data_IF_813829638257
#
_entry.id   IF_813829638257
#
_cell.length_a   1.000
_cell.length_b   1.000
_cell.length_c   1.000
_cell.angle_alpha   90.00
_cell.angle_beta   90.00
_cell.angle_gamma   90.00
#
_symmetry.space_group_name_H-M   'P 1'
#
loop_
_entity.id
_entity.type
_entity.pdbx_description
1 polymer ?
#
# COMPACT_ATOMS: atom_id res chain seq x y z
N UNK A 1 8.59 6.66 -5.94
CA UNK A 1 10.12 6.35 -6.22
C UNK A 1 10.63 4.94 -6.12
N UNK A 2 11.66 4.50 -6.87
CA UNK A 2 11.88 2.72 -6.58
C UNK A 2 13.03 2.72 -6.56
N UNK A 3 13.08 1.97 -5.37
CA UNK A 3 14.22 1.46 -4.50
C UNK A 3 14.52 0.15 -4.65
N UNK A 4 16.10 -0.23 -5.10
CA UNK A 4 16.69 -2.15 -4.95
C UNK A 4 16.85 -2.07 -3.50
N UNK A 5 15.51 -3.19 -3.38
CA UNK A 5 15.59 -3.66 -1.88
C UNK A 5 15.10 -5.54 -2.54
N UNK A 6 15.24 -6.43 -1.60
CA UNK A 6 14.83 -7.56 -1.42
C UNK A 6 12.99 -7.82 -1.14
N UNK A 7 12.51 -8.37 -2.04
CA UNK A 7 11.06 -8.51 -1.77
C UNK A 7 10.81 -8.76 -0.10
N UNK A 8 11.71 -9.89 0.62
CA UNK A 8 11.03 -9.73 2.04
C UNK A 8 11.30 -9.10 2.45
N UNK A 9 12.31 -7.82 2.62
CA UNK A 9 12.56 -6.58 2.97
C UNK A 9 11.40 -5.25 2.55
N UNK A 10 10.92 -5.68 1.38
CA UNK A 10 9.82 -4.94 1.03
C UNK A 10 8.12 -4.99 1.76
N UNK A 11 8.27 -6.10 1.79
CA UNK A 11 6.80 -6.49 2.76
C UNK A 11 6.96 -6.05 3.78
N UNK A 12 8.49 -6.14 5.01
CA UNK A 12 8.30 -6.00 6.11
C UNK A 12 7.94 -4.28 6.20
N UNK A 13 8.92 -2.99 5.29
CA UNK A 13 8.80 -2.26 4.95
C UNK A 13 7.12 -1.82 5.24
N UNK A 14 6.30 -2.32 4.39
CA UNK A 14 4.81 -2.24 3.96
C UNK A 14 4.02 -2.29 5.12
N UNK A 15 4.24 -3.32 5.60
CA UNK A 15 3.87 -3.61 7.12
C UNK A 15 3.80 -2.58 8.01
N UNK A 16 5.16 -2.34 8.14
CA UNK A 16 5.34 -0.95 9.25
C UNK A 16 4.99 0.25 9.03
N UNK A 17 4.91 0.58 7.52
CA UNK A 17 4.54 1.94 7.22
C UNK A 17 2.72 2.33 7.45
N UNK A 18 2.68 0.58 7.15
CA UNK A 18 1.12 1.10 6.37
C UNK A 18 0.16 0.42 7.67
N UNK A 19 0.65 0.15 8.21
CA UNK A 19 -0.04 -0.48 9.78
C UNK A 19 -0.79 -1.42 9.76
N UNK A 20 -0.21 -2.88 8.88
CA UNK A 20 -1.46 -3.61 7.79
C UNK A 20 -1.95 -4.70 9.01
N UNK A 21 -1.10 -4.64 10.68
CA UNK A 21 -1.70 -5.78 11.76
C UNK A 21 -2.50 -4.83 12.15
N UNK A 22 -3.10 -3.42 12.36
CA UNK A 22 -3.69 -3.01 12.85
C UNK A 22 -5.04 -2.69 12.45
N UNK A 23 -6.45 -2.61 12.85
CA UNK A 23 -7.08 -2.24 11.99
C UNK A 23 -7.79 -1.22 11.10
N UNK A 24 -7.83 -1.36 10.13
CA UNK A 24 -8.49 -2.40 9.41
C UNK A 24 -7.26 -3.05 8.63
N UNK A 25 -7.41 -4.60 9.27
CA UNK A 25 -5.80 -5.54 9.31
C UNK A 25 -6.10 -6.19 7.75
N UNK A 26 -4.71 -6.37 7.19
CA UNK A 26 -4.34 -6.95 5.49
C UNK A 26 -3.54 -8.28 5.99
N UNK A 27 -4.31 -9.24 4.89
CA UNK A 27 -3.36 -10.43 5.51
C UNK A 27 -1.97 -10.58 4.76
N UNK A 28 -1.47 -11.57 5.42
CA UNK A 28 0.15 -11.09 4.75
C UNK A 28 -0.07 -11.64 3.36
N UNK A 29 -0.84 -12.77 2.40
CA UNK A 29 -0.87 -12.83 1.07
C UNK A 29 -1.20 -11.86 0.19
N UNK A 30 -2.30 -10.71 1.04
CA UNK A 30 -2.33 -9.25 0.88
C UNK A 30 -1.20 -8.92 0.27
N UNK A 31 -0.44 -8.55 1.22
CA UNK A 31 0.42 -7.13 1.48
C UNK A 31 1.58 -8.21 0.65
N UNK A 32 1.79 -9.10 0.60
CA UNK A 32 2.43 -9.68 -0.73
C UNK A 32 2.53 -9.42 -1.65
N UNK A 33 1.20 -9.53 -2.37
CA UNK A 33 0.57 -9.47 -3.69
C UNK A 33 0.43 -8.12 -3.66
N UNK A 34 0.18 -6.89 -2.87
CA UNK A 34 0.33 -5.45 -3.36
C UNK A 34 2.18 -4.96 -3.21
N UNK A 35 2.99 -5.68 -2.93
CA UNK A 35 4.33 -5.47 -2.83
C UNK A 35 4.57 -6.32 -4.46
N UNK A 36 4.28 -7.37 -4.92
CA UNK A 36 4.56 -7.90 -6.05
C UNK A 36 4.09 -6.70 -7.32
N UNK A 37 3.04 -6.20 -7.03
CA UNK A 37 2.32 -5.36 -7.71
C UNK A 37 2.76 -4.09 -7.95
N UNK A 38 3.82 -3.44 -7.17
CA UNK A 38 4.68 -2.69 -7.46
C UNK A 38 5.67 -2.58 -7.67
N UNK A 39 6.27 -4.02 -7.96
CA UNK A 39 7.80 -4.49 -8.77
C UNK A 39 7.39 -3.73 -9.99
N UNK A 40 8.96 -3.17 -10.12
CA UNK A 40 9.76 -2.23 -11.10
C UNK A 40 11.20 -2.80 -11.96
N UNK A 41 10.85 -2.16 -13.08
CA UNK A 41 12.51 -2.47 -13.69
C UNK A 41 13.31 -2.03 -13.03
N UNK A 42 14.29 -2.72 -12.81
CA UNK A 42 15.91 -2.65 -12.48
C UNK A 42 16.87 -1.14 -13.39
N UNK A 43 17.99 -0.95 -12.29
CA UNK A 43 18.42 -0.28 -13.27
C UNK A 43 18.83 -0.17 -14.67
N UNK A 44 18.79 -1.24 -14.54
CA UNK A 44 19.18 -1.56 -16.16
C UNK A 44 18.40 -2.15 -17.05
N UNK A 45 16.85 -2.04 -16.79
CA UNK A 45 15.36 -1.93 -17.62
C UNK A 45 15.57 -3.42 -17.56
N UNK A 46 15.72 -4.41 -16.79
CA UNK A 46 15.32 -5.56 -16.98
C UNK A 46 13.60 -5.96 -16.45
N UNK A 47 13.17 -6.97 -16.94
CA UNK A 47 11.41 -6.72 -16.31
C UNK A 47 11.41 -7.30 -14.82
N UNK A 48 10.21 -6.60 -14.28
CA UNK A 48 10.22 -7.57 -13.07
C UNK A 48 9.87 -8.71 -12.74
N UNK A 49 11.03 -9.55 -12.05
CA UNK A 49 10.83 -11.14 -12.14
C UNK A 49 11.04 -11.68 -13.61
N UNK A 50 12.08 -11.15 -14.00
CA UNK A 50 12.41 -11.92 -15.50
C UNK A 50 14.12 -11.77 -14.87
N UNK A 51 14.86 -13.20 -15.90
CA UNK A 51 16.24 -12.70 -15.57
C UNK A 51 17.40 -11.93 -15.44
N UNK A 52 18.19 -11.98 -14.59
CA UNK A 52 18.69 -10.77 -13.89
C UNK A 52 18.47 -9.40 -13.34
N UNK A 53 17.18 -9.63 -13.20
CA UNK A 53 16.48 -8.56 -12.61
C UNK A 53 16.71 -8.45 -11.11
N UNK A 54 16.99 -7.15 -10.78
CA UNK A 54 17.96 -7.19 -9.10
C UNK A 54 16.45 -6.34 -8.52
N UNK A 55 15.93 -7.16 -7.56
CA UNK A 55 14.96 -6.88 -6.97
C UNK A 55 14.82 -5.18 -6.62
N UNK A 56 13.45 -4.63 -7.39
CA UNK A 56 13.23 -3.23 -7.06
C UNK A 56 11.70 -3.01 -7.26
N UNK A 57 11.33 -2.28 -5.79
CA UNK A 57 10.22 -1.87 -6.12
C UNK A 57 9.48 -0.62 -5.28
N UNK A 58 8.48 0.17 -6.22
CA UNK A 58 8.19 1.18 -5.51
C UNK A 58 6.82 1.33 -4.15
N UNK A 59 8.03 1.19 -3.27
CA UNK A 59 7.49 1.23 -2.14
C UNK A 59 6.24 2.09 -1.75
N UNK A 60 6.26 3.76 -2.12
CA UNK A 60 5.46 4.17 -2.40
C UNK A 60 4.45 4.33 -2.76
N UNK A 61 4.06 3.76 -4.09
CA UNK A 61 3.10 2.75 -4.81
C UNK A 61 2.11 2.14 -3.78
N UNK A 62 3.40 0.86 -3.33
CA UNK A 62 3.08 -0.46 -2.13
C UNK A 62 1.72 0.18 -1.09
N UNK A 63 2.54 1.69 -0.33
CA UNK A 63 2.06 1.80 0.51
C UNK A 63 0.19 2.58 0.32
N UNK A 64 0.52 3.17 -0.53
CA UNK A 64 -0.58 3.70 -1.30
C UNK A 64 -1.99 2.44 -1.33
N UNK A 65 -1.58 1.49 -2.24
CA UNK A 65 -2.14 0.65 -2.13
C UNK A 65 -2.85 -0.05 -1.29
N UNK A 66 -2.06 -0.31 -0.37
CA UNK A 66 -2.13 -1.17 1.22
C UNK A 66 -3.05 0.21 1.65
N UNK A 67 -3.23 1.56 1.85
CA UNK A 67 -3.63 2.38 2.93
C UNK A 67 -5.25 2.32 2.10
N UNK A 68 -5.05 2.34 0.48
CA UNK A 68 -6.43 2.50 -0.27
C UNK A 68 -6.81 0.69 -0.02
N UNK A 69 -6.86 -0.17 0.13
CA UNK A 69 -7.48 -1.60 0.68
C UNK A 69 -8.12 -1.32 1.96
N UNK A 70 -7.39 -0.95 2.71
CA UNK A 70 -7.67 -0.71 4.32
C UNK A 70 -9.10 0.46 3.77
N UNK A 71 -8.92 1.63 3.75
CA UNK A 71 -10.06 1.95 3.39
C UNK A 71 -11.63 1.37 2.82
N UNK A 72 -10.95 0.80 1.56
CA UNK A 72 -12.33 0.01 0.97
C UNK A 72 -12.74 -1.02 2.26
N UNK A 73 -12.13 -1.44 2.97
CA UNK A 73 -12.31 -2.88 4.10
C UNK A 73 -13.33 -1.85 5.26
N UNK A 74 -12.30 -0.56 5.45
CA UNK A 74 -13.35 0.51 6.32
C UNK A 74 -14.88 0.96 6.11
N UNK A 75 -14.98 1.14 4.44
CA UNK A 75 -16.18 1.82 3.68
C UNK A 75 -16.98 0.20 4.00
N UNK A 76 -17.02 -1.14 3.69
CA UNK A 76 -17.64 -1.99 3.85
C UNK A 76 -17.95 -2.28 5.15
N UNK A 77 -17.34 -1.93 6.00
CA UNK A 77 -18.10 -2.44 7.40
C UNK A 77 -18.42 -0.89 8.03
N UNK A 78 -18.90 0.04 7.20
CA UNK A 78 -20.31 0.82 7.88
C UNK A 78 -21.84 0.40 7.21
N UNK A 79 -21.34 -0.64 7.25
CA UNK A 79 -22.75 -1.01 6.71
C UNK A 79 -23.22 -1.75 7.92
N UNK A 80 -22.08 -2.25 9.07
CA UNK A 80 -22.98 -2.71 9.87
C UNK A 80 -22.86 -1.93 11.20
N UNK A 81 -24.12 -1.36 11.23
CA UNK A 81 -24.95 -0.79 12.16
C UNK A 81 -24.69 -1.35 13.59
N UNK A 82 -23.99 -0.29 14.33
CA UNK A 82 -22.96 -1.06 15.37
C UNK A 82 -22.91 0.58 15.93
N UNK A 83 -23.65 0.83 17.36
CA UNK A 83 -24.14 1.85 18.64
C UNK A 83 -22.84 2.47 19.06
N UNK A 84 -22.56 3.80 18.01
CA UNK A 84 -21.33 4.39 18.66
C UNK A 84 -20.02 3.76 17.87
N UNK A 85 -20.04 2.58 17.27
CA UNK A 85 -18.68 2.50 16.81
C UNK A 85 -18.92 3.16 14.88
N UNK A 86 -19.83 3.46 15.09
CA UNK A 86 -20.21 4.22 13.36
C UNK A 86 -19.72 5.25 13.42
N UNK A 87 -19.04 5.98 13.76
CA UNK A 87 -18.45 6.97 13.89
C UNK A 87 -17.18 6.64 14.72
N UNK A 88 -16.57 5.76 15.32
CA UNK A 88 -15.30 5.16 15.15
C UNK A 88 -14.75 4.90 14.03
N UNK A 89 -15.53 4.10 12.96
CA UNK A 89 -15.03 3.53 11.70
C UNK A 89 -15.07 4.73 10.56
N UNK A 90 -15.73 5.64 10.76
CA UNK A 90 -16.00 6.55 9.99
C UNK A 90 -14.47 7.52 10.10
N UNK A 91 -14.04 7.47 11.27
CA UNK A 91 -12.69 8.71 11.71
C UNK A 91 -11.83 7.56 10.87
N UNK A 92 -11.51 6.50 10.90
CA UNK A 92 -10.78 5.21 10.79
C UNK A 92 -10.72 5.52 9.29
N UNK A 93 -11.87 5.04 8.68
CA UNK A 93 -11.52 5.44 7.19
C UNK A 93 -11.05 6.64 6.22
N UNK A 94 -11.87 7.90 7.28
CA UNK A 94 -10.90 9.27 6.25
C UNK A 94 -9.60 8.76 6.78
N UNK A 95 -8.98 8.21 7.76
CA UNK A 95 -7.85 8.40 8.07
C UNK A 95 -6.81 7.41 7.09
N UNK A 96 -7.59 6.44 6.62
CA UNK A 96 -7.07 5.89 6.00
C UNK A 96 -6.71 6.08 4.30
N UNK A 97 -7.83 7.01 3.78
CA UNK A 97 -7.96 7.63 2.59
C UNK A 97 -7.14 9.00 2.67
N UNK A 98 -6.83 9.68 3.83
CA UNK A 98 -5.66 10.71 3.59
C UNK A 98 -4.79 9.77 3.87
N UNK A 99 -3.94 8.83 4.15
CA UNK A 99 -2.70 8.22 3.80
C UNK A 99 -2.61 7.39 2.75
N UNK A 100 -3.33 7.18 2.45
CA UNK A 100 -3.77 6.63 0.65
C UNK A 100 -3.27 7.50 -0.31
N UNK A 101 -4.12 9.18 0.20
CA UNK A 101 -3.53 10.34 -0.68
C UNK A 101 -1.96 10.84 -0.75
N UNK A 102 -1.79 10.46 0.43
CA UNK A 102 -0.36 11.29 0.92
C UNK A 102 0.70 10.47 0.46
N UNK A 103 0.52 9.07 0.51
CA UNK A 103 1.29 7.78 -0.16
C UNK A 103 1.50 7.58 -1.97
N UNK A 104 0.08 8.31 -2.21
CA UNK A 104 0.04 8.08 -3.84
C UNK A 104 0.32 9.73 -4.35
N UNK A 105 0.57 10.87 -3.53
CA UNK A 105 1.50 11.65 -4.14
C UNK A 105 2.71 11.54 -4.40
N UNK A 106 3.47 10.79 -3.34
CA UNK A 106 4.62 10.37 -3.59
C UNK A 106 5.31 9.52 -4.45
N UNK A 107 4.41 8.89 -5.11
CA UNK A 107 4.80 7.53 -6.51
C UNK A 107 5.31 8.42 -7.62
N UNK A 108 6.34 7.97 -8.00
CA UNK A 108 7.61 8.32 -9.00
C UNK A 108 6.25 8.62 -10.50
N UNK A 109 6.49 9.10 -11.50
CA UNK A 109 5.88 9.13 -12.87
C UNK A 109 4.36 9.63 -12.69
N UNK A 110 3.92 9.77 -11.24
CA UNK A 110 2.66 10.62 -11.33
C UNK A 110 2.87 11.55 -11.04
N UNK A 111 2.80 12.69 -12.67
CA UNK A 111 3.30 13.93 -12.30
C UNK A 111 2.21 14.66 -11.96
N UNK A 112 2.33 15.83 -10.69
CA UNK A 112 1.43 16.39 -10.50
C UNK A 112 1.09 17.36 -11.80
N UNK A 113 -0.02 17.94 -11.65
CA UNK A 113 -0.15 18.27 -12.73
C UNK A 113 -0.43 19.77 -12.53
N UNK A 114 0.89 20.20 -12.94
CA UNK A 114 0.38 21.70 -12.52
C UNK A 114 -0.44 22.42 -12.93
#
# INVERSE_FOLDING_TARGET
MSIAIDRDAAVVQVITRCATDDFPALTAAEVEDIVDQAARPDRAGETPFGDGWLPTFDLNAACAQAWELKATRTATKFDVNVDGQQLDRSQIHDQCVKMARFWRGKVAGVAPRA
#
